data_IF_240686558832
#
_entry.id   IF_240686558832
#
_cell.length_a   1.000
_cell.length_b   1.000
_cell.length_c   1.000
_cell.angle_alpha   90.00
_cell.angle_beta   90.00
_cell.angle_gamma   90.00
#
_symmetry.space_group_name_H-M   'P 1'
#
loop_
_entity.id
_entity.type
_entity.pdbx_description
1 polymer ?
#
# COMPACT_ATOMS: atom_id res chain seq x y z
N UNK A 1 11.70 -15.78 -13.54
CA UNK A 1 11.14 -14.74 -14.05
C UNK A 1 12.12 -13.52 -14.38
N UNK A 2 13.13 -13.38 -15.22
CA UNK A 2 14.01 -12.10 -14.97
C UNK A 2 13.05 -10.48 -15.50
N UNK A 3 12.69 -10.22 -14.56
CA UNK A 3 12.19 -8.83 -14.49
C UNK A 3 12.74 -7.96 -14.77
N UNK A 4 12.54 -7.51 -16.28
CA UNK A 4 13.87 -5.70 -16.18
C UNK A 4 13.92 -4.45 -15.40
N UNK A 5 14.04 -3.82 -16.14
CA UNK A 5 14.07 -2.37 -14.98
C UNK A 5 12.85 -1.72 -14.77
N UNK A 6 12.78 -2.12 -16.79
CA UNK A 6 11.59 -1.18 -17.17
C UNK A 6 10.01 -1.51 -16.39
N UNK A 7 10.33 -3.20 -16.36
CA UNK A 7 8.84 -4.40 -15.98
C UNK A 7 9.01 -3.73 -14.35
N UNK A 8 10.25 -4.03 -13.97
CA UNK A 8 10.21 -3.42 -12.12
C UNK A 8 9.94 -2.05 -12.16
N UNK A 9 10.40 -1.09 -12.25
CA UNK A 9 9.80 0.28 -11.99
C UNK A 9 8.52 0.13 -12.35
N UNK A 10 8.17 0.25 -13.43
CA UNK A 10 6.62 0.19 -13.94
C UNK A 10 5.53 -0.51 -12.76
N UNK A 11 6.08 -2.00 -12.09
CA UNK A 11 5.43 -2.71 -11.47
C UNK A 11 5.16 -1.85 -10.02
N UNK A 12 6.34 -1.26 -9.27
CA UNK A 12 6.26 -0.13 -8.40
C UNK A 12 5.74 0.70 -8.27
N UNK A 13 5.90 1.86 -9.57
CA UNK A 13 4.91 2.68 -9.60
C UNK A 13 3.06 2.43 -9.81
N UNK A 14 3.26 1.29 -10.24
CA UNK A 14 1.32 0.57 -10.47
C UNK A 14 1.24 0.48 -9.09
N UNK A 15 2.26 -0.48 -8.28
CA UNK A 15 1.38 -0.82 -6.95
C UNK A 15 1.70 0.55 -5.75
N UNK A 16 2.44 1.73 -6.16
CA UNK A 16 2.25 2.76 -5.17
C UNK A 16 1.00 3.97 -5.76
N UNK A 17 0.82 3.90 -6.44
CA UNK A 17 -0.34 4.76 -6.79
C UNK A 17 -1.90 4.25 -6.62
N UNK A 18 -2.06 4.93 -5.36
CA UNK A 18 -3.53 4.08 -5.28
C UNK A 18 -4.58 5.42 -5.17
N UNK A 19 -5.72 5.05 -4.50
CA UNK A 19 -7.06 5.73 -4.42
C UNK A 19 -6.69 7.16 -3.62
N UNK A 20 -5.79 6.88 -2.76
CA UNK A 20 -5.45 7.79 -2.12
C UNK A 20 -5.68 9.18 -2.77
N UNK A 21 -4.66 9.55 -3.79
CA UNK A 21 -4.85 10.64 -4.96
C UNK A 21 -6.30 10.88 -4.42
N UNK A 22 -7.12 10.30 -5.04
CA UNK A 22 -8.64 10.98 -5.17
C UNK A 22 -9.08 11.14 -3.47
N UNK A 23 -8.97 10.57 -2.68
CA UNK A 23 -9.81 10.62 -1.41
C UNK A 23 -9.24 11.65 -0.64
N UNK A 24 -7.52 11.41 -0.05
CA UNK A 24 -7.02 12.13 1.17
C UNK A 24 -6.97 13.77 0.20
N UNK A 25 -6.46 13.27 -1.06
CA UNK A 25 -6.74 15.03 -1.25
C UNK A 25 -7.80 15.97 -0.81
N UNK A 26 -8.82 15.27 -1.50
CA UNK A 26 -10.39 15.76 -0.83
C UNK A 26 -10.52 16.62 1.06
N UNK A 27 -9.39 15.25 1.38
CA UNK A 27 -9.84 15.47 3.19
C UNK A 27 -8.72 17.07 3.10
N UNK A 28 -7.73 16.74 2.99
CA UNK A 28 -6.63 18.03 3.19
C UNK A 28 -7.54 18.84 2.37
N UNK A 29 -7.81 19.06 1.61
CA UNK A 29 -8.45 20.35 0.89
C UNK A 29 -9.63 21.00 2.01
N UNK A 30 -10.52 19.74 2.58
CA UNK A 30 -11.53 20.84 3.63
C UNK A 30 -10.56 20.70 4.41
N UNK A 31 -9.46 20.48 4.87
CA UNK A 31 -9.17 20.89 6.29
C UNK A 31 -8.10 21.92 6.28
N UNK A 32 -7.37 22.13 5.23
CA UNK A 32 -6.63 22.94 4.94
C UNK A 32 -7.47 24.46 4.04
N UNK A 33 -8.51 24.10 3.66
CA UNK A 33 -9.08 25.23 3.32
C UNK A 33 -8.12 25.60 1.56
N UNK A 34 -6.92 25.15 1.36
CA UNK A 34 -6.37 26.03 -0.01
C UNK A 34 -5.80 24.90 -0.55
N UNK A 35 -5.77 24.41 -1.98
CA UNK A 35 -5.27 23.62 -2.75
C UNK A 35 -3.63 24.19 -2.76
N UNK A 36 -2.96 25.40 -2.31
CA UNK A 36 -1.72 25.45 -2.60
C UNK A 36 -1.13 25.10 -1.40
N UNK A 37 -1.64 24.69 -0.15
CA UNK A 37 -1.26 23.95 1.05
C UNK A 37 -1.47 22.85 0.59
N UNK A 38 -2.24 22.07 0.09
CA UNK A 38 -2.40 20.84 -0.38
C UNK A 38 -1.09 20.23 -1.32
N UNK A 39 -0.80 21.01 -2.16
CA UNK A 39 0.26 20.89 -2.64
C UNK A 39 1.52 20.91 -2.15
N UNK A 40 1.94 21.87 -1.28
CA UNK A 40 3.08 21.59 -0.16
C UNK A 40 3.25 20.71 0.45
N UNK A 41 1.84 19.59 1.01
CA UNK A 41 2.00 18.70 1.65
C UNK A 41 2.00 17.26 0.51
N UNK A 42 1.72 17.65 -0.53
CA UNK A 42 2.00 16.58 -1.38
C UNK A 42 3.51 16.48 -1.63
N UNK A 43 4.79 17.66 -1.74
CA UNK A 43 5.54 17.91 -2.30
C UNK A 43 6.71 17.36 -0.72
N UNK A 44 6.33 17.72 0.08
CA UNK A 44 7.21 17.21 1.49
C UNK A 44 7.19 15.45 1.57
N UNK A 45 5.98 15.36 1.45
CA UNK A 45 5.66 13.98 1.76
C UNK A 45 5.96 13.09 0.60
N UNK A 46 6.37 13.96 -0.86
CA UNK A 46 7.23 12.95 -1.91
C UNK A 46 8.60 13.06 -1.61
N UNK A 47 8.87 14.14 -1.28
CA UNK A 47 10.95 13.90 -0.66
C UNK A 47 10.92 13.02 0.49
N UNK A 48 10.02 13.32 1.48
CA UNK A 48 9.85 11.68 2.37
C UNK A 48 10.07 10.68 1.74
N UNK A 49 9.11 10.05 0.72
CA UNK A 49 8.94 8.92 0.63
C UNK A 49 10.44 8.52 -0.54
N UNK A 50 11.39 9.49 -1.42
CA UNK A 50 12.22 9.54 -2.13
C UNK A 50 12.96 9.03 -1.10
N UNK A 51 13.67 10.05 0.02
CA UNK A 51 14.48 9.45 0.90
C UNK A 51 14.13 8.61 1.57
N UNK A 52 13.32 7.78 2.08
CA UNK A 52 13.00 6.41 2.04
C UNK A 52 13.51 5.59 1.36
N UNK A 53 12.99 5.31 0.37
CA UNK A 53 13.22 4.67 -0.93
C UNK A 53 14.99 4.70 -1.40
N UNK A 54 15.83 5.49 -1.35
CA UNK A 54 16.77 5.74 -1.16
C UNK A 54 17.85 4.67 -0.03
N UNK A 55 17.19 5.10 1.14
CA UNK A 55 17.25 4.00 2.56
C UNK A 55 17.21 2.56 2.25
N UNK A 56 16.19 1.96 1.81
CA UNK A 56 15.84 0.93 1.42
C UNK A 56 16.38 0.36 0.16
N UNK A 57 16.70 1.18 -0.61
CA UNK A 57 17.65 0.67 -1.77
C UNK A 57 19.09 0.74 -1.09
N UNK A 58 19.60 1.31 -0.44
CA UNK A 58 21.11 0.89 0.37
C UNK A 58 21.00 -0.06 0.66
N UNK A 59 19.67 -0.21 2.16
CA UNK A 59 19.50 -1.95 2.60
C UNK A 59 19.98 -3.46 1.48
N UNK A 60 18.55 -3.26 0.60
CA UNK A 60 18.35 -4.32 -0.41
C UNK A 60 19.70 -4.54 -0.94
N UNK A 61 20.71 -3.12 -1.17
CA UNK A 61 21.90 -3.46 -1.58
C UNK A 61 23.06 -4.97 -0.69
N UNK A 62 22.74 -4.09 0.44
CA UNK A 62 23.37 -4.86 1.35
C UNK A 62 22.99 -6.12 1.96
N UNK A 63 22.19 -6.41 1.93
CA UNK A 63 21.17 -7.86 2.75
C UNK A 63 20.13 -7.86 1.56
N UNK A 64 20.69 -9.12 0.72
CA UNK A 64 20.19 -9.58 -0.66
C UNK A 64 19.47 -10.72 -0.34
N UNK A 65 18.71 -10.69 0.73
CA UNK A 65 18.04 -11.79 1.46
C UNK A 65 16.85 -11.16 0.92
N UNK A 66 15.81 -12.69 0.78
CA UNK A 66 14.01 -11.92 1.05
C UNK A 66 13.45 -12.02 2.48
N UNK A 67 12.96 -11.14 2.27
CA UNK A 67 12.08 -11.26 3.65
C UNK A 67 11.76 -8.96 4.00
N UNK A 68 12.12 -8.47 3.59
CA UNK A 68 11.99 -7.20 3.33
C UNK A 68 11.90 -6.57 4.81
N UNK A 69 10.97 -5.81 5.81
CA UNK A 69 11.09 -5.58 6.94
C UNK A 69 11.93 -5.85 8.03
N UNK A 70 10.90 -7.40 8.23
CA UNK A 70 11.59 -8.15 8.97
C UNK A 70 12.85 -8.58 8.68
N UNK A 71 13.56 -9.01 7.39
CA UNK A 71 14.67 -8.95 7.08
C UNK A 71 15.73 -8.06 7.68
N UNK A 72 15.78 -6.76 7.39
CA UNK A 72 16.17 -5.81 7.85
C UNK A 72 16.37 -5.48 9.01
N UNK A 73 15.54 -5.47 9.77
CA UNK A 73 15.38 -4.94 11.30
C UNK A 73 16.52 -6.52 11.77
N UNK A 74 15.69 -7.51 11.32
CA UNK A 74 16.74 -9.05 11.99
C UNK A 74 18.11 -9.20 11.90
N UNK A 75 18.33 -8.49 10.89
CA UNK A 75 19.77 -8.19 10.78
C UNK A 75 20.88 -7.00 10.93
N UNK A 76 19.95 -6.61 11.13
CA UNK A 76 20.74 -4.99 11.39
C UNK A 76 20.48 -4.49 12.75
N UNK A 77 19.46 -4.82 13.75
CA UNK A 77 19.35 -4.19 14.94
C UNK A 77 19.04 -5.44 16.03
N UNK A 78 18.75 -6.49 15.68
CA UNK A 78 17.87 -7.92 16.91
C UNK A 78 17.04 -8.56 16.48
N UNK A 79 17.02 -10.14 15.90
CA UNK A 79 15.88 -10.56 15.98
C UNK A 79 14.59 -10.71 16.17
N UNK A 80 14.48 -9.80 17.44
CA UNK A 80 13.35 -9.69 18.48
C UNK A 80 12.66 -8.11 17.94
N UNK A 81 13.33 -7.04 17.22
CA UNK A 81 12.98 -6.44 16.09
C UNK A 81 12.79 -7.02 15.34
N UNK A 82 13.15 -7.49 14.18
CA UNK A 82 12.58 -8.00 13.34
C UNK A 82 11.62 -8.79 13.02
N UNK A 83 10.87 -9.10 14.32
CA UNK A 83 9.80 -10.36 14.65
C UNK A 83 8.70 -9.16 14.82
N UNK A 84 8.97 -8.17 15.77
CA UNK A 84 7.91 -7.18 16.00
C UNK A 84 7.57 -6.09 14.72
N UNK A 85 8.91 -5.86 13.94
CA UNK A 85 8.39 -4.78 12.42
C UNK A 85 7.54 -6.35 11.31
N UNK A 86 7.87 -7.12 11.32
CA UNK A 86 7.25 -8.31 10.21
C UNK A 86 5.76 -8.20 10.90
N UNK A 87 5.33 -8.28 12.13
CA UNK A 87 4.43 -8.35 13.01
C UNK A 87 3.19 -6.81 12.43
N UNK A 88 3.89 -6.07 12.56
CA UNK A 88 3.45 -4.34 12.38
C UNK A 88 3.35 -3.89 10.73
N UNK A 89 4.12 -5.31 9.85
CA UNK A 89 4.20 -4.71 8.52
C UNK A 89 2.93 -5.64 8.11
N UNK A 90 2.77 -6.61 8.76
CA UNK A 90 1.48 -7.69 8.55
C UNK A 90 -0.05 -7.02 8.75
N UNK A 91 -0.03 -6.37 10.02
CA UNK A 91 -0.90 -5.73 10.39
C UNK A 91 -1.50 -4.19 9.67
N UNK A 92 -0.80 -3.71 10.29
CA UNK A 92 -0.22 -1.68 9.72
C UNK A 92 -0.51 -1.84 8.62
N UNK A 93 0.82 -2.11 7.82
CA UNK A 93 1.54 -2.36 6.54
C UNK A 93 0.63 -2.29 5.69
N UNK A 94 -0.11 -3.67 5.55
CA UNK A 94 -0.76 -4.27 4.70
C UNK A 94 -2.63 -4.49 4.86
N UNK A 95 -2.53 -4.82 6.13
CA UNK A 95 -4.13 -5.01 6.45
C UNK A 95 -5.07 -3.54 6.23
N UNK A 96 -4.32 -2.32 7.03
CA UNK A 96 -5.23 -1.21 6.88
C UNK A 96 -5.43 -0.63 5.88
N UNK A 97 -4.39 -0.29 4.79
CA UNK A 97 -4.60 0.23 3.58
C UNK A 97 -5.53 -0.71 2.80
N UNK A 98 -5.06 -1.93 2.95
CA UNK A 98 -6.11 -2.62 1.97
C UNK A 98 -7.91 -2.67 2.63
N UNK A 99 -8.25 -2.51 3.41
CA UNK A 99 -9.14 -2.19 4.65
C UNK A 99 -9.78 -0.75 4.34
N UNK A 100 -8.64 0.33 4.04
CA UNK A 100 -9.57 1.78 3.35
C UNK A 100 -9.38 1.87 2.38
N UNK A 101 -9.30 1.08 1.21
CA UNK A 101 -9.46 1.04 -0.23
C UNK A 101 -10.58 -0.03 -0.70
N UNK A 102 -11.11 -0.97 0.10
CA UNK A 102 -11.99 -1.52 0.06
C UNK A 102 -13.30 -0.78 0.37
N UNK A 103 -12.80 -0.17 1.77
CA UNK A 103 -14.18 0.80 2.08
C UNK A 103 -14.59 1.95 1.06
N UNK A 104 -13.50 2.57 0.70
CA UNK A 104 -13.65 3.71 -0.55
C UNK A 104 -13.85 3.15 -1.73
N UNK A 105 -13.23 1.47 -1.85
CA UNK A 105 -14.68 0.94 -3.12
C UNK A 105 -16.13 1.13 -2.67
N UNK A 106 -16.36 1.04 -1.28
CA UNK A 106 -17.92 0.60 -1.38
C UNK A 106 -18.30 2.09 -1.28
N UNK A 107 -17.62 2.72 -0.96
CA UNK A 107 -18.45 4.74 -0.60
C UNK A 107 -18.62 4.77 -2.09
N UNK A 108 -17.59 4.65 -2.72
CA UNK A 108 -17.71 5.26 -4.58
C UNK A 108 -18.66 4.18 -5.04
N UNK A 109 -19.28 2.92 -5.14
CA UNK A 109 -19.75 2.04 -5.68
C UNK A 109 -21.41 2.48 -5.25
N UNK A 110 -21.60 2.97 -4.33
CA UNK A 110 -22.85 3.52 -3.30
C UNK A 110 -23.73 4.13 -4.53
N UNK A 111 -23.60 4.94 -5.45
CA UNK A 111 -24.88 5.14 -6.25
C UNK A 111 -25.24 3.26 -7.42
N UNK A 112 -24.72 2.79 -7.52
CA UNK A 112 -24.90 1.26 -8.16
C UNK A 112 -25.68 0.54 -6.58
N UNK A 113 -24.86 0.45 -5.95
CA UNK A 113 -25.63 -0.77 -4.48
C UNK A 113 -26.67 0.08 -3.87
N UNK A 114 -27.21 0.96 -3.84
CA UNK A 114 -28.13 1.53 -2.94
C UNK A 114 -27.78 1.81 -1.51
N UNK A 115 -28.51 1.33 -0.48
CA UNK A 115 -28.15 1.71 1.13
C UNK A 115 -27.60 0.16 1.80
N UNK A 116 -26.50 -0.22 0.53
CA UNK A 116 -25.37 -1.73 1.22
C UNK A 116 -24.67 -0.92 1.71
N UNK A 117 -24.02 -1.16 3.21
CA UNK A 117 -23.03 -0.65 3.74
C UNK A 117 -21.60 -0.63 3.15
N UNK A 118 -20.98 0.46 2.97
CA UNK A 118 -19.87 0.82 2.46
C UNK A 118 -18.63 -0.16 3.16
N UNK A 119 -18.74 -0.89 4.31
CA UNK A 119 -17.71 -1.78 4.77
C UNK A 119 -18.25 -2.62 4.82
N UNK A 120 -19.75 -3.49 4.56
CA UNK A 120 -19.84 -4.58 3.94
C UNK A 120 -19.47 -4.85 2.66
N UNK A 121 -20.09 -3.93 1.50
CA UNK A 121 -19.48 -3.90 0.31
C UNK A 121 -18.04 -4.89 0.02
N UNK A 122 -17.21 -3.48 0.95
CA UNK A 122 -15.24 -3.85 0.53
C UNK A 122 -15.78 -5.02 1.73
N UNK A 123 -16.10 -5.28 2.62
CA UNK A 123 -15.33 -6.48 3.61
C UNK A 123 -15.64 -7.80 2.16
N UNK A 124 -16.96 -7.81 1.38
CA UNK A 124 -16.67 -8.90 0.28
C UNK A 124 -16.11 -8.88 -0.90
N UNK A 125 -15.77 -7.99 -1.06
CA UNK A 125 -14.87 -7.69 -1.99
C UNK A 125 -13.54 -7.92 -1.99
N UNK A 126 -13.13 -7.60 -0.94
CA UNK A 126 -11.77 -8.65 0.11
C UNK A 126 -11.76 -10.02 0.17
N UNK A 127 -12.68 -10.40 0.72
CA UNK A 127 -13.53 -11.83 0.68
C UNK A 127 -12.61 -12.65 -0.60
N UNK A 128 -13.91 -12.02 -1.99
CA UNK A 128 -13.94 -12.26 -3.25
C UNK A 128 -11.93 -12.50 -3.94
N UNK A 129 -11.38 -11.19 -3.65
CA UNK A 129 -10.32 -11.60 -4.11
C UNK A 129 -9.29 -12.59 -3.16
N UNK A 130 -9.43 -12.51 -1.41
CA UNK A 130 -9.11 -13.73 -1.33
C UNK A 130 -9.29 -15.01 -1.61
N UNK A 131 -10.34 -15.37 -2.00
CA UNK A 131 -10.71 -16.62 -2.36
C UNK A 131 -10.22 -17.03 -3.91
N UNK A 132 -9.84 -15.47 -4.63
CA UNK A 132 -9.54 -15.68 -5.80
C UNK A 132 -8.10 -15.92 -5.85
N UNK A 133 -6.83 -15.22 -4.76
CA UNK A 133 -5.62 -15.71 -4.76
C UNK A 133 -5.58 -16.85 -4.39
N UNK A 134 -6.87 -16.90 -3.21
CA UNK A 134 -6.19 -18.66 -2.62
C UNK A 134 -6.64 -19.74 -3.51
N UNK A 135 -6.93 -19.64 -4.38
CA UNK A 135 -7.53 -21.05 -5.41
C UNK A 135 -6.79 -21.14 -6.60
N UNK A 136 -6.32 -19.84 -6.97
CA UNK A 136 -5.08 -19.72 -8.19
C UNK A 136 -4.37 -18.69 -8.61
N UNK A 137 -2.94 -18.66 -7.68
CA UNK A 137 -2.08 -18.27 -7.46
C UNK A 137 -1.14 -17.68 -8.90
N UNK A 138 -1.88 -18.41 -9.88
CA UNK A 138 -1.16 -17.95 -11.05
C UNK A 138 -1.66 -16.66 -11.76
N UNK A 139 -3.44 -16.95 -11.52
CA UNK A 139 -4.21 -16.01 -11.74
C UNK A 139 -4.09 -14.63 -11.17
N UNK A 140 -3.80 -15.11 -9.76
CA UNK A 140 -3.55 -13.66 -9.14
C UNK A 140 -2.66 -12.29 -9.44
N UNK A 141 -1.69 -13.10 -9.92
CA UNK A 141 -0.78 -12.73 -10.68
C UNK A 141 -1.13 -11.42 -11.75
N UNK A 142 -2.03 -11.51 -12.05
CA UNK A 142 -2.59 -11.24 -13.83
C UNK A 142 -3.56 -10.00 -13.43
N UNK A 143 -4.03 -9.76 -12.29
CA UNK A 143 -5.17 -8.60 -11.76
C UNK A 143 -4.44 -7.87 -10.85
#
# INVERSE_FOLDING_TARGET
MNIGLASATGLVVASMIGSGVFSTSGFLLADLGSPWFVLIAWAVGGVQAALGALCYGALARRIPESGGEYCFLSRTLHPAAGYVAGWISLLVGFTAPLAAAAFAFGKYAQPWLGNVSPAFSGAILIVIFAVIHAVEVRRGAQV
#
